data_IF_890894916761
#
_entry.id   IF_890894916761
#
_cell.length_a   1.000
_cell.length_b   1.000
_cell.length_c   1.000
_cell.angle_alpha   90.00
_cell.angle_beta   90.00
_cell.angle_gamma   90.00
#
_symmetry.space_group_name_H-M   'P 1'
#
loop_
_entity.id
_entity.type
_entity.pdbx_description
1 polymer ?
#
# COMPACT_ATOMS: atom_id res chain seq x y z
N UNK A 1 1.76 32.64 2.74
CA UNK A 1 1.19 31.85 1.51
C UNK A 1 -0.37 32.53 1.50
N UNK A 2 -1.44 32.61 0.45
CA UNK A 2 -2.40 32.91 -0.11
C UNK A 2 -2.90 31.31 0.75
N UNK A 3 -4.22 31.58 1.61
CA UNK A 3 -5.05 30.10 2.01
C UNK A 3 -5.46 30.20 1.63
N UNK A 4 -6.08 28.43 0.40
CA UNK A 4 -6.78 27.60 -0.70
C UNK A 4 -8.08 27.13 -0.12
N UNK A 5 -9.17 27.55 -0.56
CA UNK A 5 -10.27 26.76 -0.08
C UNK A 5 -10.09 25.01 -0.58
N UNK A 6 -9.98 24.01 0.30
CA UNK A 6 -9.85 22.83 -0.33
C UNK A 6 -11.26 21.50 -0.38
N UNK A 7 -10.95 21.36 -1.15
CA UNK A 7 -12.30 19.91 -0.72
C UNK A 7 -10.96 18.56 -0.90
N UNK A 8 -11.09 17.65 0.27
CA UNK A 8 -10.36 16.87 0.62
C UNK A 8 -11.45 15.74 0.19
N UNK A 9 -10.67 14.58 -0.89
CA UNK A 9 -11.56 13.28 -1.32
C UNK A 9 -10.83 12.09 -1.18
N UNK A 10 -11.00 11.29 -0.20
CA UNK A 10 -10.35 10.11 0.50
C UNK A 10 -11.02 9.45 1.12
N UNK A 11 -10.43 8.06 1.75
CA UNK A 11 -11.10 6.95 2.19
C UNK A 11 -10.00 6.28 3.38
N UNK A 12 -8.89 5.89 2.18
CA UNK A 12 -8.27 5.08 3.02
C UNK A 12 -6.95 5.59 3.77
N UNK A 13 -6.22 4.91 4.90
CA UNK A 13 -5.19 5.14 5.51
C UNK A 13 -4.13 6.11 5.51
N UNK A 14 -3.89 5.86 3.96
CA UNK A 14 -2.70 6.64 3.53
C UNK A 14 -2.64 8.24 3.53
N UNK A 15 -4.08 8.99 3.33
CA UNK A 15 -4.73 10.32 3.34
C UNK A 15 -4.59 10.96 4.41
N UNK A 16 -4.78 9.81 5.83
CA UNK A 16 -4.98 10.77 6.54
C UNK A 16 -3.87 11.40 7.16
N UNK A 17 -2.07 11.35 7.31
CA UNK A 17 -1.08 12.64 7.49
C UNK A 17 -1.28 13.53 6.08
N UNK A 18 -2.21 13.39 5.47
CA UNK A 18 -2.06 14.47 4.57
C UNK A 18 -3.28 15.70 4.79
N UNK A 19 -4.51 14.98 5.34
CA UNK A 19 -5.75 15.95 5.91
C UNK A 19 -4.98 16.44 7.29
N UNK A 20 -4.38 15.19 8.33
CA UNK A 20 -4.30 16.03 9.45
C UNK A 20 -2.58 17.51 9.48
N UNK A 21 -2.01 17.25 8.49
CA UNK A 21 -1.25 18.19 7.97
C UNK A 21 -1.99 19.70 7.33
N UNK A 22 -3.35 19.53 6.71
CA UNK A 22 -4.35 20.26 5.99
C UNK A 22 -5.04 20.81 7.19
N UNK A 23 -5.74 20.48 8.16
CA UNK A 23 -5.91 21.11 9.24
C UNK A 23 -5.11 21.67 10.14
N UNK A 24 -3.77 21.28 10.14
CA UNK A 24 -2.88 22.08 11.11
C UNK A 24 -2.63 23.14 10.33
N UNK A 25 -2.94 23.61 9.29
CA UNK A 25 -2.21 24.60 7.88
C UNK A 25 -3.03 25.50 8.05
N UNK A 26 -2.96 26.96 7.34
CA UNK A 26 -3.88 28.21 7.03
C UNK A 26 -5.12 28.43 6.14
N UNK A 27 -4.83 26.81 5.16
CA UNK A 27 -5.97 26.50 4.34
C UNK A 27 -7.17 25.97 4.68
N UNK A 28 -8.34 26.14 4.32
CA UNK A 28 -9.54 26.13 4.51
C UNK A 28 -10.18 24.75 3.92
N UNK A 29 -10.57 23.30 4.94
CA UNK A 29 -11.13 22.41 4.42
C UNK A 29 -12.42 22.64 4.03
N UNK A 30 -13.15 23.25 2.86
CA UNK A 30 -14.75 23.41 2.88
C UNK A 30 -15.37 22.26 2.48
N UNK A 31 -14.79 21.18 2.67
CA UNK A 31 -15.19 19.49 2.13
C UNK A 31 -14.53 18.78 2.11
N UNK A 32 -14.72 17.50 3.15
CA UNK A 32 -13.91 15.70 3.13
C UNK A 32 -15.20 15.34 2.87
N UNK A 33 -14.74 14.55 1.89
CA UNK A 33 -15.49 13.82 0.99
C UNK A 33 -14.99 11.93 1.27
N UNK A 34 -16.14 11.29 1.84
CA UNK A 34 -15.21 9.66 1.85
C UNK A 34 -16.14 9.21 1.15
N UNK A 35 -16.27 7.55 1.38
CA UNK A 35 -16.80 6.76 0.71
C UNK A 35 -17.75 6.15 1.94
N UNK A 36 -19.27 5.82 1.71
CA UNK A 36 -19.91 5.05 2.69
C UNK A 36 -19.31 4.44 4.14
N UNK A 37 -19.78 4.34 5.04
CA UNK A 37 -19.64 3.25 6.25
C UNK A 37 -20.05 1.53 5.28
N UNK A 38 -19.10 0.97 5.37
CA UNK A 38 -19.05 -0.56 5.07
C UNK A 38 -19.09 -1.42 6.00
N UNK A 39 -19.88 -2.63 5.93
CA UNK A 39 -19.84 -3.78 6.79
C UNK A 39 -18.28 -4.50 7.07
N UNK A 40 -17.49 -4.32 8.33
CA UNK A 40 -16.24 -4.75 8.51
C UNK A 40 -16.48 -5.36 9.63
N UNK A 41 -15.18 -6.38 9.76
CA UNK A 41 -14.72 -7.00 11.15
C UNK A 41 -15.74 -8.35 10.91
N UNK A 42 -15.59 -9.26 12.55
CA UNK A 42 -16.34 -10.35 12.52
C UNK A 42 -17.78 -9.81 13.30
N UNK A 43 -18.79 -10.12 12.37
CA UNK A 43 -19.86 -9.45 13.02
C UNK A 43 -20.61 -8.37 11.89
N UNK A 44 -19.79 -7.70 10.67
CA UNK A 44 -20.36 -7.39 9.68
C UNK A 44 -20.92 -6.26 10.21
N UNK A 45 -19.94 -5.12 11.84
CA UNK A 45 -20.65 -4.21 12.21
C UNK A 45 -20.60 -2.97 10.89
N UNK A 46 -21.24 -1.95 10.62
CA UNK A 46 -20.91 -0.60 10.10
C UNK A 46 -19.63 0.44 10.43
N UNK A 47 -18.81 0.20 9.55
CA UNK A 47 -17.45 0.69 9.93
C UNK A 47 -16.99 1.90 9.24
N UNK A 48 -16.75 3.19 10.04
CA UNK A 48 -16.53 4.47 9.34
C UNK A 48 -15.26 3.86 8.40
N UNK A 49 -14.79 5.21 7.61
CA UNK A 49 -13.88 5.25 6.88
C UNK A 49 -12.33 5.49 7.71
N UNK A 50 -11.57 5.52 7.43
CA UNK A 50 -10.19 6.43 8.31
C UNK A 50 -10.15 7.50 8.04
N UNK A 51 -10.69 8.90 6.92
CA UNK A 51 -10.28 9.76 6.76
C UNK A 51 -12.27 10.45 7.31
N UNK A 52 -13.17 9.57 7.24
CA UNK A 52 -14.56 10.07 8.20
C UNK A 52 -14.21 10.08 9.77
N UNK A 53 -13.64 9.31 9.95
CA UNK A 53 -13.38 9.35 11.57
C UNK A 53 -12.61 10.13 11.77
N UNK A 54 -11.50 10.71 10.74
CA UNK A 54 -10.49 11.87 11.27
C UNK A 54 -11.37 13.03 10.94
N UNK A 55 -12.21 13.20 9.59
CA UNK A 55 -13.15 14.47 9.90
C UNK A 55 -14.12 14.78 10.42
N UNK A 56 -14.85 13.87 11.29
CA UNK A 56 -15.74 13.83 12.45
C UNK A 56 -14.92 14.37 13.59
N UNK A 57 -14.61 13.50 14.19
CA UNK A 57 -13.51 14.47 15.36
C UNK A 57 -12.72 15.54 15.17
N UNK A 58 -12.55 16.01 14.05
CA UNK A 58 -12.16 17.40 13.68
C UNK A 58 -13.03 18.44 13.26
N UNK A 59 -14.48 18.08 13.33
CA UNK A 59 -15.77 18.72 13.35
C UNK A 59 -15.75 19.37 12.29
N UNK A 60 -15.30 19.16 11.10
CA UNK A 60 -15.28 19.26 9.39
C UNK A 60 -16.31 19.05 8.88
N UNK A 61 -17.12 19.58 8.00
CA UNK A 61 -18.09 19.00 6.62
C UNK A 61 -17.56 17.67 6.50
N UNK A 62 -18.05 16.99 6.35
CA UNK A 62 -18.03 15.48 5.78
C UNK A 62 -19.37 15.52 5.09
N UNK A 63 -19.22 14.91 4.01
CA UNK A 63 -19.55 14.14 2.84
C UNK A 63 -19.27 12.53 2.97
N UNK A 64 -20.25 12.05 3.02
CA UNK A 64 -20.32 10.58 2.62
C UNK A 64 -21.25 10.26 1.33
N UNK A 65 -20.36 9.90 0.24
CA UNK A 65 -21.44 9.19 -0.96
C UNK A 65 -20.62 8.11 -1.62
N UNK A 66 -21.38 7.57 -2.26
CA UNK A 66 -21.41 6.10 -2.94
C UNK A 66 -20.73 6.94 -4.61
N UNK A 67 -21.03 8.20 -4.94
CA UNK A 67 -21.14 8.73 -6.08
C UNK A 67 -20.59 10.14 -5.94
N UNK A 68 -19.69 10.74 -6.19
CA UNK A 68 -19.63 12.06 -6.28
C UNK A 68 -19.73 12.40 -7.32
N UNK A 69 -19.53 12.35 -8.21
CA UNK A 69 -20.58 12.32 -9.74
C UNK A 69 -21.59 13.04 -9.45
N UNK A 70 -22.31 12.85 -8.04
CA UNK A 70 -24.06 13.47 -8.28
C UNK A 70 -24.47 14.37 -7.11
N UNK A 71 -23.08 14.49 -6.66
CA UNK A 71 -23.30 15.67 -5.55
C UNK A 71 -22.80 17.25 -6.01
N UNK A 72 -24.08 18.29 -5.55
CA UNK A 72 -22.91 19.63 -5.52
C UNK A 72 -21.96 19.79 -4.71
N UNK A 73 -20.94 20.23 -5.35
CA UNK A 73 -19.51 20.43 -4.88
C UNK A 73 -19.70 21.83 -4.56
N UNK A 74 -19.38 22.21 -3.26
CA UNK A 74 -19.03 23.80 -2.63
C UNK A 74 -17.81 24.56 -3.82
N UNK A 75 -17.97 25.93 -3.32
CA UNK A 75 -16.63 26.49 -4.30
C UNK A 75 -15.51 26.40 -3.91
N UNK A 76 -14.30 26.05 -4.42
CA UNK A 76 -13.09 25.33 -4.11
C UNK A 76 -12.13 25.97 -4.76
N UNK A 77 -10.70 26.01 -4.36
CA UNK A 77 -9.99 26.34 -5.02
C UNK A 77 -8.76 24.81 -5.79
N UNK A 78 -8.97 24.44 -5.40
CA UNK A 78 -8.04 22.63 -5.78
C UNK A 78 -9.32 21.69 -4.94
N UNK A 79 -8.76 20.21 -5.22
CA UNK A 79 -9.53 19.59 -5.09
C UNK A 79 -8.21 18.09 -4.53
N UNK A 80 -8.20 18.10 -3.55
CA UNK A 80 -6.73 17.29 -3.02
C UNK A 80 -7.69 15.67 -3.11
N UNK A 81 -7.21 14.78 -3.95
CA UNK A 81 -7.39 13.03 -3.92
C UNK A 81 -6.58 12.48 -3.35
N UNK A 82 -6.94 11.74 -2.48
CA UNK A 82 -5.98 10.43 -1.50
C UNK A 82 -6.83 8.96 -1.54
N UNK A 83 -6.28 7.99 -2.10
CA UNK A 83 -7.01 6.74 -1.98
C UNK A 83 -8.39 7.13 -1.97
N UNK A 84 -9.08 7.67 -2.64
CA UNK A 84 -10.50 7.86 -2.75
C UNK A 84 -11.40 6.50 -3.13
N UNK A 85 -11.04 5.70 -4.15
CA UNK A 85 -11.42 4.74 -4.56
C UNK A 85 -13.04 4.98 -5.30
N UNK A 86 -13.14 6.21 -5.87
CA UNK A 86 -13.80 6.31 -6.94
C UNK A 86 -13.38 7.01 -8.34
N UNK A 87 -13.87 6.67 -8.94
CA UNK A 87 -14.17 7.56 -10.47
C UNK A 87 -14.60 8.82 -10.27
N UNK A 88 -14.04 10.35 -10.74
CA UNK A 88 -14.11 11.27 -10.53
C UNK A 88 -14.32 12.01 -11.95
N UNK A 89 -15.47 12.12 -12.35
CA UNK A 89 -15.92 12.63 -14.20
C UNK A 89 -15.38 14.40 -14.13
N UNK A 90 -15.31 14.38 -15.25
CA UNK A 90 -14.37 15.97 -15.73
C UNK A 90 -15.09 16.85 -15.10
N UNK A 91 -16.29 17.00 -15.17
CA UNK A 91 -16.89 18.26 -14.57
C UNK A 91 -16.83 18.40 -13.23
N UNK A 92 -16.41 17.15 -12.30
CA UNK A 92 -16.12 17.73 -10.72
C UNK A 92 -14.35 17.77 -10.83
N UNK A 93 -13.68 16.67 -11.61
CA UNK A 93 -12.66 17.48 -11.78
C UNK A 93 -12.02 18.79 -11.91
N UNK A 94 -12.62 19.33 -12.82
CA UNK A 94 -12.70 20.87 -13.09
C UNK A 94 -13.44 22.07 -12.54
N UNK A 95 -14.19 21.13 -11.50
CA UNK A 95 -14.90 22.40 -10.70
C UNK A 95 -13.99 23.06 -9.65
N UNK A 96 -13.49 23.12 -9.00
CA UNK A 96 -12.24 23.85 -7.97
C UNK A 96 -11.29 24.76 -9.12
N UNK A 97 -11.60 26.19 -8.73
CA UNK A 97 -10.67 27.31 -9.90
C UNK A 97 -9.12 26.17 -10.38
N UNK A 98 -8.19 25.66 -9.42
CA UNK A 98 -7.28 25.73 -9.82
C UNK A 98 -6.62 23.97 -10.06
N UNK A 99 -8.22 23.52 -10.30
CA UNK A 99 -7.96 21.76 -10.88
C UNK A 99 -8.34 20.92 -9.65
N UNK A 100 -7.87 19.92 -9.61
CA UNK A 100 -7.99 18.59 -8.78
C UNK A 100 -6.26 17.86 -9.09
N UNK A 101 -5.82 17.89 -7.75
CA UNK A 101 -4.78 17.01 -7.64
C UNK A 101 -4.63 15.66 -6.91
N UNK A 102 -3.67 14.74 -7.16
CA UNK A 102 -4.22 13.63 -6.72
C UNK A 102 -1.98 13.10 -5.65
N UNK A 103 -2.46 12.59 -4.76
CA UNK A 103 -1.27 11.91 -4.12
C UNK A 103 -0.90 10.30 -4.24
N UNK A 104 -0.20 10.28 -5.37
CA UNK A 104 -0.19 8.69 -6.03
C UNK A 104 1.34 8.33 -5.37
N UNK A 105 1.20 6.93 -4.89
CA UNK A 105 2.23 6.21 -3.78
C UNK A 105 2.90 5.58 -4.85
N UNK A 106 3.76 6.44 -6.15
CA UNK A 106 4.86 5.63 -6.87
C UNK A 106 5.24 6.75 -7.21
N UNK A 107 6.54 7.00 -7.99
CA UNK A 107 7.23 7.60 -8.99
C UNK A 107 7.03 7.51 -10.23
N UNK A 108 6.01 7.93 -10.81
CA UNK A 108 5.07 8.13 -12.00
C UNK A 108 6.22 8.59 -12.92
N UNK A 109 6.14 8.17 -14.08
CA UNK A 109 4.94 7.02 -14.74
C UNK A 109 4.72 5.85 -14.54
N UNK A 110 5.71 5.45 -13.89
CA UNK A 110 6.04 3.62 -13.49
C UNK A 110 4.90 3.43 -12.25
N UNK A 111 4.10 2.72 -12.12
CA UNK A 111 2.76 2.07 -11.33
C UNK A 111 2.28 2.42 -11.14
N UNK A 112 1.59 2.97 -12.24
CA UNK A 112 -0.51 3.09 -12.15
C UNK A 112 -0.77 2.61 -11.98
N UNK A 113 -1.77 2.88 -10.96
CA UNK A 113 -3.11 1.91 -10.57
C UNK A 113 -3.41 1.98 -9.16
N UNK A 114 -4.14 0.70 -9.00
CA UNK A 114 -4.64 0.29 -7.15
C UNK A 114 -3.62 -0.02 -6.38
N UNK A 115 -2.15 -0.85 -6.65
CA UNK A 115 -1.59 -1.19 -5.90
C UNK A 115 0.18 -1.07 -6.18
N UNK A 116 0.37 0.17 -5.71
CA UNK A 116 1.82 0.59 -6.38
C UNK A 116 2.97 0.26 -5.86
N UNK A 117 2.25 0.88 -4.48
CA UNK A 117 3.30 0.11 -3.02
C UNK A 117 3.90 -1.16 -2.87
N UNK A 118 3.12 -2.25 -3.07
CA UNK A 118 3.19 -3.59 -3.65
C UNK A 118 3.61 -3.73 -4.51
N UNK A 119 3.72 -3.59 -5.70
CA UNK A 119 4.15 -4.00 -6.96
C UNK A 119 5.92 -3.36 -7.14
N UNK A 120 6.28 -2.22 -6.66
CA UNK A 120 7.34 -1.93 -6.09
C UNK A 120 8.19 -3.00 -5.41
N UNK A 121 7.98 -3.38 -4.15
CA UNK A 121 8.68 -4.14 -3.61
C UNK A 121 8.26 -5.89 -4.00
N UNK A 122 7.48 -6.32 -4.82
CA UNK A 122 7.71 -7.60 -5.27
C UNK A 122 8.03 -7.28 -6.58
N UNK A 123 8.56 -6.14 -7.26
CA UNK A 123 8.95 -6.34 -8.80
C UNK A 123 10.42 -6.31 -7.86
N UNK A 124 11.10 -5.95 -6.88
CA UNK A 124 12.45 -5.70 -6.44
C UNK A 124 12.97 -4.22 -6.87
N UNK A 125 12.11 -3.39 -5.97
CA UNK A 125 12.62 -1.79 -6.57
C UNK A 125 13.31 -1.39 -5.24
N UNK A 126 14.18 -0.50 -5.81
CA UNK A 126 15.30 -0.37 -4.25
C UNK A 126 14.68 1.07 -3.85
N UNK A 127 14.07 1.91 -4.37
CA UNK A 127 13.21 3.19 -4.51
C UNK A 127 11.66 3.13 -4.69
N UNK A 128 11.38 3.40 -3.88
CA UNK A 128 9.64 4.16 -3.94
C UNK A 128 9.62 5.41 -4.16
N UNK A 129 8.59 6.41 -3.67
CA UNK A 129 8.67 6.82 -3.73
C UNK A 129 6.61 8.02 -3.90
N UNK A 130 6.35 8.54 -3.49
CA UNK A 130 4.93 9.74 -3.77
C UNK A 130 5.15 10.90 -5.05
N UNK A 131 3.99 10.95 -5.85
CA UNK A 131 4.04 11.61 -7.02
C UNK A 131 2.42 12.55 -6.66
N UNK A 132 2.39 13.72 -6.31
CA UNK A 132 1.23 14.65 -7.15
C UNK A 132 1.58 15.13 -8.21
N UNK A 133 0.16 14.27 -8.86
CA UNK A 133 -0.53 14.75 -10.28
C UNK A 133 -1.82 15.66 -10.36
N UNK A 134 -1.93 16.00 -11.66
CA UNK A 134 -3.15 16.47 -11.83
C UNK A 134 -4.25 15.37 -12.12
N UNK A 135 -5.27 15.40 -11.98
CA UNK A 135 -6.37 14.43 -11.97
C UNK A 135 -6.59 14.79 -13.79
N UNK A 136 -6.34 13.60 -14.92
CA UNK A 136 -6.58 13.39 -16.02
C UNK A 136 -7.90 11.78 -16.40
N UNK A 137 -8.33 11.54 -17.12
CA UNK A 137 -9.18 10.65 -17.39
C UNK A 137 -8.52 9.67 -17.60
N UNK A 138 -7.58 9.57 -18.27
CA UNK A 138 -6.63 8.08 -18.07
C UNK A 138 -6.40 7.92 -16.69
N UNK A 139 -6.12 6.97 -16.11
CA UNK A 139 -5.62 6.85 -14.73
C UNK A 139 -4.26 7.03 -14.48
N UNK A 140 -3.80 8.09 -13.55
CA UNK A 140 -2.63 8.20 -13.09
C UNK A 140 -1.54 8.62 -14.17
N UNK A 141 -2.33 9.04 -15.19
CA UNK A 141 -1.66 9.91 -16.20
C UNK A 141 -1.59 11.21 -16.74
N UNK A 142 -2.07 11.64 -15.62
CA UNK A 142 -1.92 13.68 -15.26
C UNK A 142 -0.46 13.84 -15.51
N UNK A 143 -0.40 15.35 -15.30
CA UNK A 143 0.99 16.09 -15.28
C UNK A 143 1.55 16.26 -14.37
N UNK A 144 2.65 16.20 -14.11
CA UNK A 144 3.56 15.37 -12.37
C UNK A 144 3.77 16.95 -12.10
N UNK A 145 3.06 17.67 -10.84
CA UNK A 145 3.53 18.64 -9.79
C UNK A 145 5.24 18.93 -9.26
N UNK A 146 4.77 17.21 -8.81
CA UNK A 146 6.42 17.03 -7.05
C UNK A 146 6.15 15.58 -6.63
N UNK A 147 7.22 15.22 -7.10
CA UNK A 147 7.92 14.35 -6.46
C UNK A 147 8.67 13.72 -5.41
N UNK A 148 8.89 12.97 -4.65
CA UNK A 148 9.84 12.66 -3.17
C UNK A 148 9.93 11.14 -3.37
N UNK A 149 11.24 10.91 -3.16
CA UNK A 149 11.94 9.47 -3.25
C UNK A 149 12.58 8.75 -1.98
N UNK A 150 11.95 7.57 -1.48
CA UNK A 150 12.61 6.54 -0.62
C UNK A 150 13.43 6.22 -0.84
N UNK A 151 14.52 5.07 -0.06
CA UNK A 151 14.88 4.04 -0.22
C UNK A 151 13.73 2.92 0.59
N UNK A 152 14.05 1.82 -0.30
CA UNK A 152 13.24 0.51 0.36
C UNK A 152 13.79 0.06 0.86
N UNK A 153 13.74 -0.25 2.13
CA UNK A 153 14.71 -1.51 3.57
C UNK A 153 14.79 -2.58 2.63
N UNK A 154 15.89 -3.15 3.29
CA UNK A 154 15.89 -4.85 2.28
C UNK A 154 14.48 -5.66 2.76
N UNK A 155 14.32 -5.59 3.94
CA UNK A 155 13.27 -6.66 4.55
C UNK A 155 11.78 -5.59 4.83
N UNK A 156 11.83 -4.46 4.26
CA UNK A 156 10.69 -3.83 4.71
C UNK A 156 9.13 -4.04 4.36
N UNK A 157 8.10 -4.58 4.55
CA UNK A 157 7.12 -4.95 4.12
C UNK A 157 6.39 -3.90 3.53
N UNK A 158 5.05 -4.52 2.78
CA UNK A 158 4.35 -2.89 1.58
C UNK A 158 3.68 -2.34 3.07
N UNK A 159 3.28 -2.93 4.24
CA UNK A 159 2.14 -2.24 5.23
C UNK A 159 3.41 -0.74 6.07
N UNK A 160 4.56 -1.15 5.86
CA UNK A 160 5.72 -0.11 6.55
C UNK A 160 5.82 0.59 5.38
N UNK A 161 6.37 0.32 4.31
CA UNK A 161 6.20 1.27 3.34
C UNK A 161 5.44 2.14 3.56
N UNK A 162 3.70 1.70 3.36
CA UNK A 162 2.48 2.63 3.06
C UNK A 162 2.72 3.56 4.09
N UNK A 163 2.71 2.96 5.35
CA UNK A 163 2.73 4.19 6.55
C UNK A 163 3.92 5.23 6.20
N UNK A 164 4.98 4.54 5.61
CA UNK A 164 5.81 5.85 5.52
C UNK A 164 5.98 6.54 4.33
N UNK A 165 5.32 6.44 3.57
CA UNK A 165 5.53 7.06 2.11
C UNK A 165 3.81 7.73 2.34
N UNK A 166 2.63 7.64 3.00
CA UNK A 166 1.76 8.39 3.59
C UNK A 166 2.34 9.65 4.53
N UNK A 167 3.06 8.89 4.87
CA UNK A 167 3.80 10.39 6.10
C UNK A 167 4.67 11.44 5.14
N UNK A 168 5.39 10.93 4.47
CA UNK A 168 6.63 11.32 4.04
C UNK A 168 5.67 12.08 2.01
N UNK A 169 4.17 12.28 1.82
CA UNK A 169 3.41 12.57 1.17
C UNK A 169 2.74 13.53 1.97
N UNK A 170 2.40 14.01 3.00
CA UNK A 170 1.75 15.41 3.72
C UNK A 170 2.50 16.17 3.05
N UNK A 171 4.30 16.66 3.46
CA UNK A 171 4.76 17.75 3.09
C UNK A 171 4.71 17.89 1.73
N UNK A 172 5.01 17.25 0.62
CA UNK A 172 4.77 17.19 -0.12
C UNK A 172 3.66 17.86 -0.90
N UNK A 173 2.55 17.41 -0.51
CA UNK A 173 1.28 17.89 -0.90
C UNK A 173 1.07 19.05 -0.36
N UNK A 174 1.27 19.45 0.96
CA UNK A 174 1.59 21.28 1.47
C UNK A 174 2.36 21.88 0.52
N UNK A 175 3.59 21.51 -0.11
CA UNK A 175 4.47 22.25 -0.83
C UNK A 175 3.79 23.03 -1.93
N UNK A 176 3.13 21.18 -2.76
CA UNK A 176 2.32 21.39 -4.23
C UNK A 176 1.59 22.66 -3.68
N UNK A 177 0.64 22.40 -3.18
CA UNK A 177 -0.46 23.25 -2.86
C UNK A 177 0.13 24.72 -2.19
N UNK A 178 0.89 24.87 -2.07
CA UNK A 178 1.95 26.41 -1.33
C UNK A 178 2.44 26.73 -3.22
N UNK A 179 3.16 25.64 -3.88
CA UNK A 179 2.96 26.21 -5.18
C UNK A 179 1.97 26.45 -6.28
N UNK A 180 1.09 26.23 -6.18
CA UNK A 180 0.12 26.66 -6.97
C UNK A 180 -0.78 27.78 -6.80
N UNK A 181 -0.76 28.18 -5.07
CA UNK A 181 -1.50 29.13 -4.48
C UNK A 181 -0.75 30.56 -5.43
N UNK A 182 0.86 30.30 -5.07
CA UNK A 182 1.48 31.46 -5.55
C UNK A 182 2.15 31.53 -7.31
N UNK A 183 1.10 30.32 -8.04
CA UNK A 183 1.30 30.15 -9.32
C UNK A 183 2.70 29.93 -10.17
N UNK A 184 3.46 29.21 -9.17
CA UNK A 184 4.88 28.57 -9.27
C UNK A 184 4.42 27.21 -9.77
N UNK A 185 3.54 26.74 -9.92
CA UNK A 185 3.24 25.42 -9.95
C UNK A 185 3.93 25.37 -11.31
N UNK A 186 4.98 23.83 -11.40
CA UNK A 186 5.14 23.21 -12.61
C UNK A 186 4.57 22.03 -12.88
N UNK A 187 4.10 21.68 -14.42
CA UNK A 187 3.73 20.70 -14.62
C UNK A 187 4.34 19.92 -15.42
N UNK A 188 5.06 18.55 -15.73
CA UNK A 188 5.76 17.98 -16.53
C UNK A 188 5.15 16.88 -16.90
N UNK A 189 4.53 17.08 -18.19
CA UNK A 189 4.42 15.47 -18.59
C UNK A 189 4.82 14.33 -18.59
N UNK A 190 4.32 13.29 -17.94
CA UNK A 190 4.66 11.85 -18.08
C UNK A 190 5.12 11.24 -19.33
N UNK A 191 6.20 10.73 -19.34
CA UNK A 191 6.35 9.68 -20.26
C UNK A 191 6.27 8.26 -20.68
N UNK A 192 4.77 7.78 -21.33
CA UNK A 192 4.46 7.31 -21.68
C UNK A 192 4.89 5.97 -21.78
N UNK A 193 6.72 5.77 -22.69
CA UNK A 193 7.28 4.96 -22.64
C UNK A 193 7.92 4.09 -21.28
N UNK A 194 7.49 4.60 -20.56
CA UNK A 194 8.12 4.49 -18.84
C UNK A 194 6.85 3.80 -18.49
N UNK A 195 5.70 4.23 -18.72
CA UNK A 195 4.55 3.78 -17.61
C UNK A 195 4.49 2.16 -17.54
N UNK A 196 4.11 1.73 -16.61
CA UNK A 196 3.87 0.56 -15.89
C UNK A 196 2.94 1.13 -15.26
N UNK A 197 2.14 -0.71 -15.55
CA UNK A 197 0.84 -0.90 -14.31
C UNK A 197 1.13 -1.61 -12.83
N UNK A 198 0.07 -1.27 -12.11
CA UNK A 198 0.20 -1.35 -10.46
C UNK A 198 -1.35 -1.99 -10.54
N UNK A 199 -1.36 -2.96 -11.18
CA UNK A 199 -3.24 -3.79 -11.24
C UNK A 199 -3.03 -3.76 -9.38
N UNK A 200 -5.05 -4.36 -9.49
CA UNK A 200 -5.05 -4.32 -7.88
C UNK A 200 -4.89 -6.12 -7.33
N UNK A 201 -4.65 -6.21 -6.38
CA UNK A 201 -4.14 -7.33 -5.87
C UNK A 201 -5.56 -8.21 -5.52
N UNK A 202 -5.48 -9.75 -5.32
CA UNK A 202 -5.91 -10.45 -5.18
C UNK A 202 -5.94 -11.76 -4.34
N UNK A 203 -6.63 -12.21 -3.60
CA UNK A 203 -6.26 -13.65 -3.04
C UNK A 203 -5.23 -14.48 -3.27
N UNK A 204 -5.50 -14.62 -4.49
CA UNK A 204 -4.96 -15.80 -5.72
C UNK A 204 -3.39 -15.05 -5.61
N UNK A 205 -3.45 -13.87 -6.09
CA UNK A 205 -1.83 -13.76 -5.89
C UNK A 205 -0.95 -13.65 -4.90
N UNK A 206 -0.92 -14.10 -3.70
CA UNK A 206 -0.99 -14.43 -1.85
C UNK A 206 -0.48 -16.13 -2.62
N UNK A 207 -0.98 -16.27 -3.43
CA UNK A 207 -0.29 -18.12 -3.59
C UNK A 207 1.16 -18.22 -3.89
N UNK A 208 1.95 -18.88 -2.94
CA UNK A 208 3.29 -19.15 -2.85
C UNK A 208 3.78 -20.21 -3.97
N UNK A 209 4.44 -20.54 -4.89
CA UNK A 209 5.12 -21.41 -5.74
C UNK A 209 6.14 -21.51 -5.38
N UNK A 210 6.96 -22.78 -4.28
CA UNK A 210 8.49 -23.03 -3.53
C UNK A 210 9.43 -23.26 -4.70
N UNK A 211 8.85 -23.36 -5.97
CA UNK A 211 9.64 -23.95 -6.95
C UNK A 211 10.35 -22.72 -7.59
N UNK A 212 10.27 -21.46 -7.23
CA UNK A 212 10.63 -20.14 -7.16
C UNK A 212 11.66 -19.50 -6.70
N UNK A 213 12.57 -18.57 -7.16
CA UNK A 213 13.83 -18.36 -6.58
C UNK A 213 13.74 -17.88 -4.94
N UNK A 214 14.12 -17.98 -3.84
CA UNK A 214 14.17 -17.56 -2.53
C UNK A 214 14.32 -15.99 -2.67
N UNK A 215 14.26 -15.09 -3.47
CA UNK A 215 14.71 -13.34 -3.34
C UNK A 215 13.10 -12.96 -4.38
N UNK A 216 12.62 -13.54 -5.00
CA UNK A 216 11.12 -13.84 -5.77
C UNK A 216 10.11 -13.82 -4.27
N UNK A 217 10.53 -15.43 -4.04
CA UNK A 217 8.97 -15.37 -2.67
C UNK A 217 9.35 -14.62 -1.71
N UNK A 218 10.54 -14.35 -1.36
CA UNK A 218 11.11 -12.98 -0.24
C UNK A 218 10.49 -11.42 -0.54
N UNK A 219 10.16 -11.42 -1.73
CA UNK A 219 9.33 -10.25 -1.97
C UNK A 219 8.37 -9.91 -2.64
N UNK A 220 7.49 -11.14 -2.68
CA UNK A 220 6.55 -11.51 -2.56
C UNK A 220 5.38 -11.32 -1.74
N UNK A 221 6.43 -12.74 -0.17
CA UNK A 221 5.77 -12.22 0.96
C UNK A 221 5.87 -11.33 1.62
N UNK A 222 6.85 -10.31 1.62
CA UNK A 222 7.08 -8.50 2.01
C UNK A 222 5.70 -7.78 0.96
N UNK A 223 6.28 -7.91 0.04
CA UNK A 223 5.17 -6.96 -0.93
C UNK A 223 3.63 -7.16 -0.33
N UNK A 224 3.15 -8.12 -0.26
CA UNK A 224 1.81 -8.86 0.13
C UNK A 224 1.45 -8.58 1.38
N UNK A 225 2.32 -8.10 2.31
CA UNK A 225 1.65 -7.85 4.04
C UNK A 225 1.71 -6.24 4.10
N UNK A 226 0.42 -6.64 4.69
CA UNK A 226 -0.57 -7.41 5.24
C UNK A 226 -1.40 -7.98 4.47
N UNK A 227 -2.07 -7.30 3.72
CA UNK A 227 -3.44 -7.76 2.48
C UNK A 227 -2.35 -7.95 1.20
N UNK A 228 -2.62 -9.42 0.31
CA UNK A 228 -3.82 -10.16 0.93
C UNK A 228 -3.09 -11.42 2.07
N UNK A 229 -1.83 -10.71 1.74
CA UNK A 229 -0.69 -11.69 2.79
C UNK A 229 -0.78 -13.25 2.12
N UNK A 230 0.42 -13.74 2.31
CA UNK A 230 0.97 -15.28 1.61
C UNK A 230 0.45 -16.10 3.05
N UNK A 231 -0.47 -16.95 3.08
CA UNK A 231 -0.46 -18.24 4.07
C UNK A 231 -0.17 -19.56 3.44
N UNK A 232 0.34 -20.04 4.25
CA UNK A 232 0.86 -21.65 4.21
C UNK A 232 0.35 -22.49 5.37
N UNK A 233 0.57 -23.83 4.99
CA UNK A 233 0.11 -24.92 5.97
C UNK A 233 1.72 -25.66 6.01
N UNK A 234 2.01 -25.41 7.98
CA UNK A 234 3.20 -26.71 7.64
C UNK A 234 2.80 -27.66 8.54
N UNK A 235 3.56 -28.79 7.34
CA UNK A 235 3.13 -30.04 7.18
C UNK A 235 4.55 -30.47 8.08
N UNK A 236 4.19 -31.86 8.46
CA UNK A 236 5.18 -32.43 8.87
C UNK A 236 5.37 -33.92 7.89
N UNK A 237 6.61 -34.74 8.06
CA UNK A 237 7.08 -35.66 6.92
C UNK A 237 5.55 -36.61 6.82
N UNK A 238 4.82 -37.01 7.27
CA UNK A 238 3.40 -37.51 6.78
C UNK A 238 2.58 -36.84 6.05
N UNK A 239 2.83 -35.46 5.81
CA UNK A 239 1.83 -34.26 5.37
C UNK A 239 0.94 -34.20 6.38
N UNK A 240 0.78 -34.14 7.34
CA UNK A 240 -0.27 -34.04 8.32
C UNK A 240 -0.09 -32.41 8.68
N UNK A 241 -1.01 -31.68 8.57
CA UNK A 241 -0.97 -30.18 9.01
C UNK A 241 -0.35 -30.12 10.56
N UNK A 242 0.27 -29.36 10.80
CA UNK A 242 0.80 -29.26 12.39
C UNK A 242 0.54 -27.47 12.52
N UNK A 243 0.05 -26.78 11.90
CA UNK A 243 0.12 -25.34 12.06
C UNK A 243 -0.22 -24.42 10.61
N UNK A 244 -1.15 -23.68 10.60
CA UNK A 244 -1.31 -22.42 9.23
C UNK A 244 -0.69 -21.50 10.00
N UNK A 245 0.11 -20.59 8.52
CA UNK A 245 0.75 -19.39 9.43
C UNK A 245 0.56 -18.24 8.01
N UNK A 246 0.35 -17.06 8.39
CA UNK A 246 0.80 -16.02 7.33
C UNK A 246 2.15 -15.21 7.53
N UNK A 247 3.12 -15.73 6.47
CA UNK A 247 4.47 -15.03 6.83
C UNK A 247 4.20 -13.83 6.07
N UNK A 248 5.35 -13.26 6.76
CA UNK A 248 4.93 -11.01 7.33
C UNK A 248 6.37 -11.23 6.67
N UNK A 249 7.49 -11.14 6.97
CA UNK A 249 8.60 -11.31 6.53
C UNK A 249 9.81 -12.49 6.27
N UNK A 250 10.19 -12.29 5.29
CA UNK A 250 11.29 -13.03 4.82
C UNK A 250 12.56 -12.70 4.11
N UNK A 251 13.81 -12.87 3.76
CA UNK A 251 14.56 -12.34 2.92
C UNK A 251 15.25 -14.09 2.33
N UNK A 252 16.78 -13.48 1.19
CA UNK A 252 16.90 -14.78 0.77
C UNK A 252 18.28 -14.79 1.31
N UNK A 253 18.87 -16.03 1.22
CA UNK A 253 19.90 -16.59 2.28
C UNK A 253 20.73 -17.54 1.08
N UNK A 254 21.78 -17.74 1.22
CA UNK A 254 22.76 -18.75 0.78
C UNK A 254 21.99 -20.20 1.24
N UNK A 255 22.27 -20.99 0.29
CA UNK A 255 21.77 -22.52 0.84
C UNK A 255 23.09 -23.17 0.61
N UNK A 256 23.49 -23.98 1.55
CA UNK A 256 25.37 -24.15 1.88
C UNK A 256 24.49 -25.69 2.30
N UNK A 257 23.35 -26.01 2.49
CA UNK A 257 22.71 -27.66 2.74
C UNK A 257 23.13 -28.63 1.47
N UNK A 258 23.05 -28.13 0.10
CA UNK A 258 22.77 -28.97 -1.22
C UNK A 258 21.32 -29.20 -1.30
N UNK A 259 21.15 -30.49 -2.43
CA UNK A 259 19.92 -30.46 -2.94
C UNK A 259 19.67 -31.37 -2.39
N UNK A 260 19.75 -31.92 -1.48
CA UNK A 260 18.71 -32.80 -0.60
C UNK A 260 17.43 -32.41 -0.27
N UNK A 261 16.86 -31.48 -0.52
CA UNK A 261 15.52 -31.20 0.48
C UNK A 261 14.99 -30.75 -0.78
N UNK A 262 13.10 -31.14 -0.72
CA UNK A 262 12.68 -30.34 -1.94
C UNK A 262 12.31 -28.82 -1.48
N UNK A 263 12.08 -28.05 -2.24
CA UNK A 263 11.30 -26.36 -2.26
C UNK A 263 10.33 -27.14 -1.58
N UNK A 264 10.00 -25.72 -0.94
CA UNK A 264 9.56 -25.69 0.44
C UNK A 264 9.66 -26.40 1.96
N UNK A 265 10.35 -27.24 1.68
CA UNK A 265 11.12 -28.09 3.27
C UNK A 265 11.57 -27.18 3.88
N UNK A 266 11.63 -27.28 5.27
CA UNK A 266 12.51 -26.82 6.25
C UNK A 266 13.99 -27.69 6.41
N UNK A 267 14.91 -26.71 6.22
CA UNK A 267 16.04 -27.44 6.59
C UNK A 267 16.64 -27.70 7.71
N UNK A 268 17.79 -28.04 7.96
CA UNK A 268 18.21 -28.07 9.17
C UNK A 268 18.85 -26.49 9.65
N UNK A 269 18.94 -25.64 9.11
CA UNK A 269 19.27 -24.24 9.37
C UNK A 269 17.91 -23.28 9.50
N UNK A 270 17.10 -24.36 9.79
CA UNK A 270 16.01 -23.72 10.06
C UNK A 270 15.20 -22.70 8.58
N UNK A 271 15.99 -22.33 7.74
CA UNK A 271 15.43 -21.90 6.17
C UNK A 271 14.73 -22.79 5.58
N UNK A 272 14.24 -22.30 4.37
CA UNK A 272 12.86 -23.36 3.56
C UNK A 272 13.92 -23.03 2.46
N UNK A 273 13.78 -24.73 2.15
CA UNK A 273 14.42 -24.55 0.35
C UNK A 273 13.67 -24.06 -0.45
N UNK A 274 14.42 -23.38 -1.64
CA UNK A 274 14.05 -22.95 -3.16
C UNK A 274 15.25 -23.55 -4.04
N UNK A 275 14.52 -23.23 -5.15
CA UNK A 275 15.37 -23.92 -6.75
C UNK A 275 17.00 -23.23 -6.38
N UNK A 276 17.29 -21.95 -6.17
CA UNK A 276 18.05 -21.09 -5.95
C UNK A 276 17.84 -20.35 -4.83
N UNK A 277 19.41 -20.55 -4.01
CA UNK A 277 19.16 -19.77 -2.66
C UNK A 277 18.29 -20.56 -1.51
N UNK A 278 17.84 -20.41 -0.26
CA UNK A 278 17.43 -20.67 0.98
C UNK A 278 16.34 -19.48 1.03
N UNK A 279 15.41 -19.65 1.89
CA UNK A 279 14.27 -18.68 1.52
C UNK A 279 14.38 -18.41 4.07
N UNK A 280 14.94 -17.58 4.01
CA UNK A 280 14.65 -16.93 5.38
C UNK A 280 13.84 -16.90 6.37
N UNK A 281 12.75 -17.64 6.61
CA UNK A 281 11.62 -16.42 7.60
C UNK A 281 11.75 -15.85 8.55
N UNK A 282 11.66 -14.44 8.82
CA UNK A 282 11.92 -13.98 10.14
C UNK A 282 10.50 -13.74 10.52
N UNK A 283 9.46 -13.05 10.40
CA UNK A 283 8.14 -13.19 10.80
C UNK A 283 7.22 -14.15 10.66
N UNK A 284 6.67 -14.54 11.26
CA UNK A 284 5.46 -15.75 11.05
C UNK A 284 4.01 -14.84 11.77
N UNK A 285 2.57 -14.77 11.13
CA UNK A 285 1.78 -14.62 12.30
C UNK A 285 0.73 -15.79 12.44
N UNK A 286 0.71 -16.82 13.00
CA UNK A 286 0.16 -18.03 13.56
C UNK A 286 -2.04 -17.50 13.16
N UNK A 287 -2.30 -18.19 12.73
CA UNK A 287 -4.00 -17.99 12.81
C UNK A 287 -4.43 -18.13 14.48
N UNK A 288 -5.10 -16.97 14.48
CA UNK A 288 -5.77 -16.12 15.33
C UNK A 288 -4.72 -15.45 16.49
N UNK A 289 -3.38 -14.98 15.81
CA UNK A 289 -2.34 -15.04 16.86
C UNK A 289 -1.95 -13.39 16.37
N UNK A 290 -1.22 -12.93 16.96
CA UNK A 290 -0.13 -11.86 16.38
C UNK A 290 1.17 -12.20 15.88
N UNK A 291 1.84 -11.00 14.69
CA UNK A 291 2.80 -11.45 14.51
C UNK A 291 3.91 -11.37 15.65
N UNK A 292 4.90 -12.66 15.58
CA UNK A 292 5.93 -12.94 16.32
C UNK A 292 6.91 -13.53 15.07
N UNK A 293 8.33 -13.23 15.74
CA UNK A 293 9.64 -13.81 14.92
C UNK A 293 9.55 -15.13 15.02
N UNK A 294 10.33 -15.63 13.96
CA UNK A 294 10.21 -16.87 14.19
C UNK A 294 10.54 -17.77 15.02
N UNK A 295 11.89 -17.09 15.59
CA UNK A 295 12.54 -17.69 16.65
C UNK A 295 11.46 -17.62 17.98
N UNK A 296 10.36 -16.78 18.31
CA UNK A 296 9.04 -16.84 19.09
C UNK A 296 8.38 -17.77 18.53
N UNK A 297 8.18 -18.26 17.49
CA UNK A 297 7.30 -19.47 16.98
C UNK A 297 7.59 -20.54 17.51
N UNK A 298 8.95 -20.78 17.44
CA UNK A 298 9.65 -22.30 17.25
C UNK A 298 9.92 -22.77 19.01
N UNK A 299 9.44 -21.56 19.65
CA UNK A 299 10.20 -21.98 21.06
C UNK A 299 8.73 -23.17 21.73
N UNK A 300 7.89 -22.54 21.11
CA UNK A 300 6.56 -23.21 21.19
C UNK A 300 5.77 -24.22 20.44
N UNK A 301 6.45 -24.42 18.90
CA UNK A 301 5.67 -25.00 17.91
C UNK A 301 6.85 -25.93 17.14
N UNK A 302 6.41 -27.11 16.22
CA UNK A 302 7.58 -27.75 15.76
C UNK A 302 7.56 -27.29 14.50
N UNK A 303 9.12 -26.62 14.19
CA UNK A 303 9.99 -26.01 13.05
C UNK A 303 11.07 -26.61 12.46
N UNK A 304 10.84 -28.36 12.13
CA UNK A 304 11.96 -29.07 12.03
C UNK A 304 12.45 -29.41 11.29
N UNK A 305 13.54 -29.94 10.49
CA UNK A 305 14.00 -30.54 9.29
C UNK A 305 13.33 -31.49 8.71
N UNK A 306 12.73 -31.36 7.72
CA UNK A 306 11.90 -32.44 6.47
C UNK A 306 10.64 -31.88 7.14
N UNK A 307 10.00 -31.12 7.95
CA UNK A 307 9.02 -30.25 7.66
C UNK A 307 8.84 -29.41 6.33
N UNK A 308 7.29 -29.13 5.78
CA UNK A 308 6.99 -28.20 4.09
C UNK A 308 6.35 -27.53 4.44
N UNK A 309 6.43 -26.92 4.15
CA UNK A 309 5.50 -25.35 3.97
C UNK A 309 4.80 -25.42 2.67
N UNK A 310 3.67 -25.44 2.65
CA UNK A 310 2.59 -25.31 1.24
C UNK A 310 1.50 -24.16 1.57
N UNK A 311 1.67 -23.71 0.26
CA UNK A 311 0.85 -22.48 0.21
C UNK A 311 -1.04 -22.84 -0.18
N UNK A 312 -1.78 -22.34 0.63
CA UNK A 312 -3.34 -22.68 0.41
C UNK A 312 -4.08 -21.35 0.68
#
# INVERSE_FOLDING_TARGET
VAALRIIFAGSGEFGLPSLEALIASEHELVQVITQPDRPAGRGRALSPTPIGVAAAAAALPLLKTADINREALPTADVMLVIAFGQKIADSQVNHPRLGSINLHASLLPRYRGAAPINWAIIRGETIAGNSVIRLAQKMDAGAILSQSSRRIGPVETAGELHDRLALDGAPLVIKTLADLAEGRGTESPQDESLATLAPKLSREAATLDFNRPADELARRIRGLYPWPGCRVALCDAAKTEIARLRLVRARPAIDDEGERWEPGEVMMSAMVRTPVGALEILEVQPEGKKTMSLADFRRGNRWEPGMKLVSV
#
